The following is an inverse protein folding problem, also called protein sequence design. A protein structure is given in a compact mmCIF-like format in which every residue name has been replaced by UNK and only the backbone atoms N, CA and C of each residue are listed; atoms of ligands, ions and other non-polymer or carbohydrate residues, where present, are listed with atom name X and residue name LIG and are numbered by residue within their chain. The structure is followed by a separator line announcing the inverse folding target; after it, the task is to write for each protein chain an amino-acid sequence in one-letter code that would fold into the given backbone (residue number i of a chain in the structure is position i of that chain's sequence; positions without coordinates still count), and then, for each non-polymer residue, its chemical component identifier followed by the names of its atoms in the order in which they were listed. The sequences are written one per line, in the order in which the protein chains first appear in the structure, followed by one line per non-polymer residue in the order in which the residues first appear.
data_IF_805016712982
#
_entry.id   IF_805016712982
#
_cell.length_a   1.000
_cell.length_b   1.000
_cell.length_c   1.000
_cell.angle_alpha   90.00
_cell.angle_beta   90.00
_cell.angle_gamma   90.00
#
_symmetry.space_group_name_H-M   'P 1'
#
loop_
_entity.id
_entity.type
_entity.pdbx_description
1 polymer ?
#
# COMPACT_ATOMS: atom_id res chain seq x y z
N UNK A 1 -8.24 61.22 -9.97
CA UNK A 1 -8.53 59.97 -10.94
C UNK A 1 -8.80 59.17 -9.25
N UNK A 2 -9.71 58.86 -8.86
CA UNK A 2 -10.29 58.12 -7.52
C UNK A 2 -11.70 57.46 -8.01
N UNK A 3 -11.79 56.82 -8.34
CA UNK A 3 -12.85 55.57 -8.29
C UNK A 3 -12.69 54.20 -6.90
N UNK A 4 -13.55 54.84 -5.77
CA UNK A 4 -13.58 53.63 -4.91
C UNK A 4 -14.54 52.35 -4.86
N UNK A 5 -14.28 51.61 -5.14
CA UNK A 5 -15.52 49.92 -5.11
C UNK A 5 -15.10 49.25 -3.89
N UNK A 6 -16.08 49.52 -3.13
CA UNK A 6 -16.82 49.10 -2.11
C UNK A 6 -17.27 47.69 -2.25
N UNK A 7 -17.22 46.71 -1.54
CA UNK A 7 -17.08 45.17 -1.61
C UNK A 7 -18.35 44.80 -0.69
N UNK A 8 -19.61 44.99 -1.15
CA UNK A 8 -20.82 44.35 -0.05
C UNK A 8 -20.43 42.68 0.47
N UNK A 9 -20.21 42.53 0.77
CA UNK A 9 -20.48 41.17 1.81
C UNK A 9 -21.81 40.61 1.68
N UNK A 10 -22.43 39.80 1.22
CA UNK A 10 -23.67 38.77 1.55
C UNK A 10 -23.75 37.29 2.47
N UNK A 11 -23.70 37.38 3.94
CA UNK A 11 -24.10 36.36 4.10
C UNK A 11 -25.68 35.54 4.11
N UNK A 12 -25.54 34.01 4.08
CA UNK A 12 -26.68 33.64 3.53
C UNK A 12 -26.80 32.46 4.68
N UNK A 13 -26.80 32.17 6.01
CA UNK A 13 -27.20 31.31 6.77
C UNK A 13 -28.29 30.62 5.87
N UNK A 14 -28.44 29.18 6.25
CA UNK A 14 -29.42 28.47 5.75
C UNK A 14 -28.97 27.19 7.31
N UNK A 15 -30.58 27.59 8.52
CA UNK A 15 -30.24 26.19 9.03
C UNK A 15 -31.32 25.54 8.47
N UNK A 16 -30.97 23.88 8.34
CA UNK A 16 -32.28 23.22 8.37
C UNK A 16 -32.34 22.05 9.75
N UNK A 17 -33.39 22.28 10.52
CA UNK A 17 -33.79 21.51 11.13
C UNK A 17 -34.54 20.24 11.31
N UNK A 18 -33.59 18.83 11.25
CA UNK A 18 -34.73 17.25 11.04
C UNK A 18 -35.13 16.96 12.50
N UNK A 19 -36.31 16.97 12.81
CA UNK A 19 -36.65 16.01 14.02
C UNK A 19 -37.30 14.85 13.57
N UNK A 20 -36.67 14.16 14.10
CA UNK A 20 -37.19 12.66 14.25
C UNK A 20 -37.55 12.09 15.61
N UNK A 21 -39.14 11.97 16.10
CA UNK A 21 -39.60 11.35 16.62
C UNK A 21 -40.19 9.83 16.26
N UNK A 22 -39.89 8.69 16.32
CA UNK A 22 -40.97 7.57 16.58
C UNK A 22 -40.35 6.67 16.89
N UNK A 23 -41.00 5.81 18.05
CA UNK A 23 -40.83 4.66 18.78
C UNK A 23 -40.74 3.62 18.28
N UNK A 24 -40.75 2.20 17.95
CA UNK A 24 -41.50 1.11 17.88
C UNK A 24 -40.98 -0.60 17.99
N UNK A 25 -41.47 -0.39 19.41
CA UNK A 25 -41.32 -2.07 20.27
C UNK A 25 -41.54 -3.58 19.04
N UNK A 26 -40.46 -4.16 20.16
CA UNK A 26 -40.58 -5.73 19.98
C UNK A 26 -41.61 -6.65 19.10
N UNK A 27 -41.09 -7.49 18.76
CA UNK A 27 -42.32 -9.01 18.38
C UNK A 27 -41.40 -10.26 18.30
N UNK A 28 -41.14 -10.84 19.15
CA UNK A 28 -40.51 -12.49 18.93
C UNK A 28 -41.88 -13.38 18.01
N UNK A 29 -41.29 -14.37 17.25
CA UNK A 29 -41.68 -15.70 17.40
C UNK A 29 -41.41 -16.59 16.90
N UNK A 30 -40.60 -17.54 17.71
CA UNK A 30 -40.17 -19.08 17.43
C UNK A 30 -39.87 -19.70 16.09
N UNK A 31 -39.02 -20.74 16.85
CA UNK A 31 -38.31 -21.79 15.87
C UNK A 31 -39.28 -22.79 15.38
N UNK A 32 -38.40 -23.54 13.83
CA UNK A 32 -38.63 -25.32 14.60
C UNK A 32 -37.48 -25.79 13.99
N UNK A 33 -36.72 -26.66 14.57
CA UNK A 33 -35.44 -27.14 14.46
C UNK A 33 -36.55 -28.80 13.69
N UNK A 34 -35.56 -29.49 13.02
CA UNK A 34 -35.69 -30.83 12.37
C UNK A 34 -34.50 -31.92 13.39
N UNK A 35 -35.33 -32.93 14.48
CA UNK A 35 -34.54 -34.10 14.85
C UNK A 35 -34.53 -35.20 14.06
N UNK A 36 -33.51 -35.63 14.04
CA UNK A 36 -33.44 -37.44 13.62
C UNK A 36 -31.86 -38.17 13.46
N UNK A 37 -31.62 -38.68 14.57
CA UNK A 37 -30.36 -39.26 14.73
C UNK A 37 -30.39 -41.18 14.63
N UNK A 38 -29.63 -41.79 14.79
CA UNK A 38 -29.79 -43.27 14.91
C UNK A 38 -29.60 -44.07 13.54
N UNK A 39 -29.10 -45.19 13.41
CA UNK A 39 -28.14 -46.28 14.48
C UNK A 39 -27.41 -46.90 13.15
N UNK A 40 -26.40 -47.48 13.97
CA UNK A 40 -25.24 -48.65 12.95
C UNK A 40 -25.26 -50.11 12.95
N UNK A 41 -25.58 -51.20 12.45
CA UNK A 41 -24.55 -51.98 12.98
C UNK A 41 -23.69 -52.64 12.54
N UNK A 42 -22.70 -53.24 13.39
CA UNK A 42 -21.30 -53.88 13.62
C UNK A 42 -21.14 -55.39 12.01
N UNK A 43 -20.41 -55.41 11.23
CA UNK A 43 -19.53 -57.24 11.89
C UNK A 43 -18.53 -57.16 10.28
N UNK A 44 -17.33 -57.88 10.87
CA UNK A 44 -16.23 -58.40 9.91
C UNK A 44 -15.91 -59.83 10.51
N UNK A 45 -15.24 -60.74 9.39
CA UNK A 45 -14.30 -60.52 8.47
C UNK A 45 -14.72 -61.94 7.55
N UNK A 46 -14.19 -62.71 6.51
CA UNK A 46 -12.94 -62.82 6.43
C UNK A 46 -12.19 -62.60 5.03
N UNK A 47 -10.80 -62.45 5.27
CA UNK A 47 -9.91 -63.30 4.72
C UNK A 47 -9.54 -63.55 2.87
N UNK A 48 -8.84 -63.28 2.37
CA UNK A 48 -8.35 -63.50 0.89
C UNK A 48 -8.74 -63.14 -0.39
N UNK A 49 -8.03 -62.05 -0.96
CA UNK A 49 -6.43 -61.73 -1.50
C UNK A 49 -6.10 -62.93 -2.63
N UNK A 50 -6.73 -62.20 -3.91
CA UNK A 50 -6.06 -62.29 -5.07
C UNK A 50 -4.41 -61.81 -5.77
N UNK A 51 -4.05 -61.72 -5.64
CA UNK A 51 -2.08 -61.50 -6.15
C UNK A 51 -2.51 -60.26 -7.98
N UNK A 52 -1.73 -59.41 -7.20
CA UNK A 52 -1.45 -58.21 -8.61
C UNK A 52 -0.82 -56.94 -7.55
N UNK A 53 0.70 -57.01 -7.60
CA UNK A 53 1.55 -56.51 -7.73
C UNK A 53 1.25 -55.03 -7.20
N UNK A 54 1.23 -54.28 -6.31
CA UNK A 54 2.01 -52.77 -5.88
C UNK A 54 3.64 -52.65 -5.92
N UNK A 55 3.98 -52.21 -7.00
CA UNK A 55 5.24 -51.38 -7.51
C UNK A 55 5.18 -50.30 -5.82
N UNK A 56 6.63 -49.94 -5.32
CA UNK A 56 6.45 -49.43 -4.29
C UNK A 56 6.02 -47.79 -5.18
N UNK A 57 5.04 -47.12 -5.26
CA UNK A 57 5.20 -45.71 -5.66
C UNK A 57 5.94 -44.88 -4.77
N UNK A 58 6.97 -44.52 -5.12
CA UNK A 58 7.85 -43.37 -4.51
C UNK A 58 7.10 -41.90 -4.61
N UNK A 59 6.42 -41.67 -2.89
CA UNK A 59 6.28 -40.54 -2.50
C UNK A 59 7.01 -39.35 -3.45
N UNK A 60 6.52 -38.46 -3.92
CA UNK A 60 7.79 -37.59 -4.18
C UNK A 60 8.03 -36.73 -2.73
N UNK A 61 9.42 -37.20 -2.61
CA UNK A 61 9.96 -36.93 -1.34
C UNK A 61 10.24 -35.04 -1.57
N UNK A 62 9.17 -33.75 -1.16
CA UNK A 62 9.15 -32.69 -1.75
C UNK A 62 10.83 -32.38 -0.78
N UNK A 63 11.90 -31.99 -1.40
CA UNK A 63 13.06 -31.42 -0.94
C UNK A 63 12.79 -30.30 0.14
N UNK A 64 12.82 -30.60 1.61
CA UNK A 64 13.28 -29.89 2.33
C UNK A 64 13.82 -28.60 2.04
N UNK A 65 12.89 -27.35 2.09
CA UNK A 65 14.15 -26.08 1.57
C UNK A 65 14.89 -26.05 2.43
N UNK A 66 16.10 -25.75 1.48
CA UNK A 66 17.52 -25.62 1.90
C UNK A 66 17.57 -24.60 2.56
N UNK A 67 18.27 -24.13 3.25
CA UNK A 67 18.07 -23.21 4.38
C UNK A 67 19.38 -21.90 4.05
N UNK A 68 17.91 -21.50 2.96
CA UNK A 68 18.46 -20.10 2.15
C UNK A 68 17.58 -19.36 2.69
N UNK A 69 18.76 -17.97 3.60
CA UNK A 69 17.97 -17.20 3.98
C UNK A 69 16.33 -16.84 3.51
N UNK A 70 15.32 -16.68 4.55
CA UNK A 70 14.09 -17.05 4.49
C UNK A 70 14.12 -15.38 3.60
N UNK A 71 13.43 -15.06 2.88
CA UNK A 71 12.70 -13.74 1.96
C UNK A 71 11.88 -13.70 3.16
N UNK A 72 11.42 -12.18 3.11
CA UNK A 72 9.99 -11.28 3.68
C UNK A 72 10.23 -10.44 3.20
N UNK A 73 8.66 -9.79 2.83
CA UNK A 73 8.03 -9.17 2.01
C UNK A 73 7.56 -7.78 3.13
N UNK A 74 8.74 -6.56 2.56
CA UNK A 74 8.32 -5.95 3.51
C UNK A 74 7.99 -4.23 2.75
N UNK A 75 7.02 -3.37 3.17
CA UNK A 75 7.07 -2.56 2.20
C UNK A 75 8.35 -1.14 2.50
N UNK A 76 8.35 -0.55 1.00
CA UNK A 76 9.34 0.54 0.80
C UNK A 76 8.61 2.01 0.41
N UNK A 77 8.79 3.00 1.09
CA UNK A 77 8.01 3.98 0.44
C UNK A 77 8.93 4.77 -0.44
N UNK A 78 8.05 5.59 -1.81
CA UNK A 78 9.19 6.23 -2.50
C UNK A 78 8.26 7.38 -2.63
N UNK A 79 8.94 8.47 -3.69
CA UNK A 79 8.13 9.80 -3.58
C UNK A 79 7.96 9.73 -5.12
N UNK A 80 6.71 9.82 -5.46
CA UNK A 80 6.25 10.09 -6.69
C UNK A 80 5.63 11.77 -6.82
N UNK A 81 5.51 12.17 -8.30
CA UNK A 81 4.87 13.52 -8.22
C UNK A 81 3.47 13.41 -8.35
N UNK A 82 2.57 14.64 -7.90
CA UNK A 82 1.65 14.17 -8.16
C UNK A 82 1.00 15.87 -8.13
N UNK A 83 -0.14 16.51 -8.36
CA UNK A 83 -0.69 17.34 -9.29
C UNK A 83 -0.35 18.28 -7.74
N UNK A 84 -0.37 17.97 -6.42
CA UNK A 84 -0.36 18.57 -5.35
C UNK A 84 0.99 18.72 -4.60
N UNK A 85 1.97 17.97 -5.67
CA UNK A 85 3.16 18.34 -5.28
C UNK A 85 3.79 16.82 -4.60
N UNK A 86 5.13 16.60 -3.96
CA UNK A 86 5.51 15.53 -3.98
C UNK A 86 4.39 14.49 -3.06
N UNK A 87 4.31 12.66 -3.00
CA UNK A 87 4.39 12.66 -2.18
C UNK A 87 4.50 11.12 -2.29
N UNK A 88 4.34 10.25 -1.16
CA UNK A 88 4.76 8.63 -1.46
C UNK A 88 4.29 7.89 -1.45
N UNK A 89 4.25 6.85 -2.56
CA UNK A 89 3.88 5.38 -2.92
C UNK A 89 4.40 4.69 -2.36
N UNK A 90 3.86 3.12 -2.41
CA UNK A 90 4.40 2.11 -1.40
C UNK A 90 4.65 1.16 -2.81
N UNK A 91 5.62 0.45 -2.63
CA UNK A 91 6.35 -0.76 -3.06
C UNK A 91 6.27 -1.43 -2.05
N UNK A 92 5.95 -3.44 -2.40
CA UNK A 92 6.55 -4.57 -1.87
C UNK A 92 7.60 -5.18 -2.22
N UNK A 93 8.53 -5.69 -1.41
CA UNK A 93 9.78 -5.59 -2.11
C UNK A 93 9.86 -6.84 -0.88
N UNK A 94 10.33 -8.54 -1.49
CA UNK A 94 11.38 -9.24 -0.97
C UNK A 94 12.41 -9.45 -0.57
N UNK A 95 13.08 -9.38 0.73
CA UNK A 95 14.24 -8.99 0.65
C UNK A 95 14.41 -10.68 1.82
N UNK A 96 16.08 -10.75 1.52
CA UNK A 96 16.54 -11.28 2.78
C UNK A 96 17.34 -10.60 3.75
N UNK A 97 17.26 -11.25 4.73
CA UNK A 97 18.37 -11.19 5.67
C UNK A 97 17.19 -10.12 6.77
N UNK A 98 18.05 -8.91 8.01
CA UNK A 98 17.24 -8.45 8.68
C UNK A 98 15.95 -7.44 8.18
N UNK A 99 14.50 -7.61 8.13
CA UNK A 99 14.21 -6.96 7.41
C UNK A 99 13.51 -4.87 7.79
N UNK A 100 14.39 -4.75 9.12
CA UNK A 100 14.67 -3.24 8.99
C UNK A 100 15.73 -2.64 8.33
N UNK A 101 17.03 -3.61 8.27
CA UNK A 101 18.19 -3.12 7.77
C UNK A 101 17.57 -3.02 6.53
N UNK A 102 17.10 -4.41 5.47
CA UNK A 102 17.72 -4.24 4.32
C UNK A 102 15.95 -2.94 3.84
N UNK A 103 15.02 -2.73 4.48
CA UNK A 103 14.03 -2.24 4.12
C UNK A 103 14.47 -0.77 3.77
N UNK A 104 15.52 0.04 5.18
CA UNK A 104 15.91 1.13 5.11
C UNK A 104 16.99 1.27 3.95
N UNK A 105 17.66 0.28 3.87
CA UNK A 105 18.48 0.06 2.62
C UNK A 105 18.07 0.44 0.99
N UNK A 106 16.54 0.01 0.87
CA UNK A 106 15.61 -0.08 -0.60
C UNK A 106 15.78 1.52 -0.41
N UNK A 107 15.08 2.15 0.65
CA UNK A 107 15.22 3.63 0.62
C UNK A 107 16.01 4.38 0.36
N UNK A 108 17.04 4.14 1.01
CA UNK A 108 18.61 5.21 1.02
C UNK A 108 19.11 4.66 -0.06
N UNK A 109 19.29 3.66 -0.55
CA UNK A 109 19.97 3.12 -1.52
C UNK A 109 19.12 3.62 -2.68
N UNK A 110 17.77 4.24 -2.70
CA UNK A 110 17.06 4.45 -3.96
C UNK A 110 16.82 3.38 -4.73
N UNK A 111 16.66 2.08 -4.51
CA UNK A 111 16.16 0.66 -5.31
C UNK A 111 14.86 0.73 -5.45
N UNK A 112 14.46 1.72 -6.21
CA UNK A 112 12.46 1.85 -6.81
C UNK A 112 12.71 0.59 -7.71
N UNK A 113 11.64 0.00 -8.13
CA UNK A 113 11.35 -0.64 -9.24
C UNK A 113 10.37 0.13 -10.20
N UNK A 114 9.99 0.78 -9.51
CA UNK A 114 8.66 1.70 -10.74
C UNK A 114 9.76 3.29 -11.07
N UNK A 115 9.53 3.22 -12.60
CA UNK A 115 10.42 4.24 -12.65
C UNK A 115 9.54 5.97 -13.07
N UNK A 116 8.55 6.03 -12.61
CA UNK A 116 7.95 7.21 -11.92
C UNK A 116 8.26 7.51 -10.62
N UNK A 117 8.94 6.85 -9.83
CA UNK A 117 8.99 6.73 -8.28
C UNK A 117 10.67 7.35 -8.13
N UNK A 118 11.12 7.82 -7.21
CA UNK A 118 12.27 8.35 -6.41
C UNK A 118 12.68 7.78 -5.63
N UNK A 119 14.20 7.79 -4.64
CA UNK A 119 14.04 8.20 -3.37
C UNK A 119 14.72 10.00 -3.27
N UNK A 120 14.52 10.58 -2.21
CA UNK A 120 14.98 11.71 -1.93
C UNK A 120 16.30 11.70 -1.24
N UNK A 121 16.69 10.95 -0.62
CA UNK A 121 17.77 10.29 0.30
C UNK A 121 19.38 10.92 -0.48
N UNK A 122 20.22 11.39 0.37
CA UNK A 122 21.63 11.83 0.10
C UNK A 122 22.17 10.13 0.19
N UNK A 123 23.11 9.69 -0.77
CA UNK A 123 24.09 8.93 -0.49
C UNK A 123 24.59 8.93 1.10
N UNK A 124 24.44 7.19 1.18
CA UNK A 124 24.79 6.68 2.33
C UNK A 124 23.55 5.66 2.72
N UNK A 125 24.29 5.07 4.00
CA UNK A 125 23.75 3.92 5.03
C UNK A 125 23.44 3.92 6.48
N UNK A 126 22.49 3.81 6.95
CA UNK A 126 22.66 3.24 8.17
C UNK A 126 23.29 1.87 8.43
N UNK A 127 23.99 2.72 9.80
CA UNK A 127 25.17 1.30 10.11
C UNK A 127 23.69 -0.24 10.69
N UNK A 128 23.39 0.44 11.34
CA UNK A 128 22.19 -0.68 12.27
C UNK A 128 20.90 -0.26 11.86
N UNK A 129 19.69 -0.50 11.79
CA UNK A 129 18.11 -1.09 12.65
C UNK A 129 17.52 -1.39 13.02
N UNK A 130 17.25 -1.27 14.22
CA UNK A 130 16.07 -2.33 14.74
C UNK A 130 14.89 -1.68 15.60
N UNK A 131 14.01 -2.53 16.35
CA UNK A 131 13.09 -2.35 17.25
C UNK A 131 13.62 -2.35 18.47
N UNK A 132 13.73 -1.56 19.52
CA UNK A 132 13.88 -1.40 20.60
C UNK A 132 12.56 -0.41 21.51
N UNK A 133 11.73 -1.64 22.53
CA UNK A 133 11.07 -0.91 23.01
C UNK A 133 10.17 -0.39 22.45
N UNK A 134 9.43 0.69 22.67
CA UNK A 134 8.68 1.90 21.97
C UNK A 134 9.00 2.54 21.19
N UNK A 135 10.02 2.45 20.51
CA UNK A 135 10.93 3.45 19.10
C UNK A 135 11.44 2.11 18.46
N UNK A 136 11.77 2.69 17.07
CA UNK A 136 12.45 1.81 15.89
C UNK A 136 14.01 2.58 15.86
N UNK A 137 15.09 2.04 16.20
CA UNK A 137 16.44 2.86 16.44
C UNK A 137 17.13 2.39 15.07
N UNK A 138 17.52 3.98 14.52
CA UNK A 138 18.09 3.62 13.25
C UNK A 138 19.69 4.35 13.49
N UNK A 139 20.29 4.06 13.39
CA UNK A 139 21.78 4.18 13.74
C UNK A 139 22.72 4.81 12.37
N UNK A 140 23.14 6.20 12.47
CA UNK A 140 23.44 6.28 11.37
C UNK A 140 25.43 6.13 11.24
N UNK A 141 25.79 6.10 10.05
CA UNK A 141 27.34 5.48 10.37
C UNK A 141 27.88 6.79 9.97
N UNK A 142 27.21 7.59 10.10
CA UNK A 142 28.52 9.11 9.99
C UNK A 142 27.54 10.22 10.10
N UNK A 143 27.99 11.78 10.53
CA UNK A 143 27.15 12.76 10.71
C UNK A 143 26.36 13.21 9.09
N UNK A 144 27.04 12.62 7.84
CA UNK A 144 26.60 12.79 6.66
C UNK A 144 24.84 13.64 6.26
N UNK A 145 24.02 12.72 7.48
CA UNK A 145 22.53 13.07 6.96
C UNK A 145 22.17 13.99 7.97
N UNK A 146 22.86 15.01 9.34
CA UNK A 146 22.80 15.56 10.11
C UNK A 146 22.20 16.99 9.57
N UNK A 147 22.08 17.66 8.85
CA UNK A 147 21.57 18.74 8.16
C UNK A 147 20.99 18.37 6.76
N UNK A 148 20.38 19.09 6.36
CA UNK A 148 19.29 18.89 5.29
C UNK A 148 20.07 18.61 3.56
N UNK A 149 21.68 19.33 4.01
CA UNK A 149 21.80 19.26 2.72
C UNK A 149 21.47 20.41 1.82
N UNK A 150 21.14 19.96 0.42
CA UNK A 150 20.47 19.97 -0.47
C UNK A 150 19.01 19.78 -0.86
N UNK A 151 18.40 19.44 0.15
CA UNK A 151 16.90 18.90 0.19
C UNK A 151 16.41 20.25 1.20
N UNK A 152 15.07 21.08 0.03
CA UNK A 152 14.27 21.72 0.42
C UNK A 152 13.47 21.75 1.82
N UNK A 153 12.94 22.73 2.73
CA UNK A 153 12.71 21.86 3.88
C UNK A 153 11.63 21.00 4.16
N UNK A 154 10.44 21.30 3.01
CA UNK A 154 9.71 20.13 2.43
C UNK A 154 10.46 18.71 2.27
N UNK A 155 11.63 18.55 1.57
CA UNK A 155 12.22 17.55 1.16
C UNK A 155 12.72 16.65 1.83
N UNK A 156 13.80 17.61 2.85
CA UNK A 156 14.02 16.96 4.69
C UNK A 156 12.85 16.19 5.03
N UNK A 157 11.70 16.62 5.23
CA UNK A 157 10.46 16.61 6.21
C UNK A 157 10.11 15.32 5.06
N UNK A 158 9.69 14.84 3.51
CA UNK A 158 9.70 13.58 2.82
C UNK A 158 10.29 12.67 2.75
N UNK A 159 11.54 13.33 2.94
CA UNK A 159 12.38 12.08 2.74
C UNK A 159 12.51 11.49 4.37
N UNK A 160 12.61 12.03 5.23
CA UNK A 160 11.86 11.28 6.84
C UNK A 160 10.89 10.41 6.73
N UNK A 161 9.66 10.76 6.48
CA UNK A 161 8.92 9.91 6.32
C UNK A 161 8.46 8.97 5.39
N UNK A 162 9.54 9.25 4.07
CA UNK A 162 10.14 7.66 3.38
C UNK A 162 10.57 6.68 4.40
N UNK A 163 11.44 7.03 5.54
CA UNK A 163 11.93 6.07 6.38
C UNK A 163 10.89 5.59 7.36
N UNK A 164 10.04 6.80 7.75
CA UNK A 164 9.36 6.65 9.17
C UNK A 164 8.19 5.60 8.25
N UNK A 165 7.43 5.83 7.11
CA UNK A 165 6.89 4.97 6.57
C UNK A 165 7.17 3.27 6.28
N UNK A 166 8.30 3.41 6.08
CA UNK A 166 8.53 2.20 5.40
C UNK A 166 9.11 1.23 7.17
N UNK A 167 9.65 1.75 8.09
CA UNK A 167 9.99 1.40 9.21
C UNK A 167 9.00 0.55 9.88
N UNK A 168 7.89 1.64 10.34
CA UNK A 168 6.85 1.53 10.73
C UNK A 168 5.81 0.64 9.86
N UNK A 169 6.15 0.28 8.79
CA UNK A 169 5.17 -0.74 7.76
C UNK A 169 6.38 -2.38 7.90
N UNK A 170 7.16 -2.28 8.34
CA UNK A 170 8.07 -3.54 8.67
C UNK A 170 7.47 -4.08 10.10
N UNK A 171 7.38 -3.29 10.86
CA UNK A 171 7.18 -2.98 12.91
C UNK A 171 5.55 -3.68 12.50
N UNK A 172 4.91 -3.60 11.52
CA UNK A 172 3.66 -3.30 11.95
C UNK A 172 2.73 -2.52 12.65
N UNK A 173 3.62 -1.61 13.40
CA UNK A 173 3.43 -0.36 14.28
C UNK A 173 3.45 0.84 13.99
N UNK A 174 2.80 2.26 15.08
CA UNK A 174 3.43 3.46 14.67
C UNK A 174 4.75 3.67 16.14
N UNK A 175 5.23 2.47 16.20
CA UNK A 175 6.19 3.33 17.01
C UNK A 175 7.41 4.80 16.07
N UNK A 176 7.64 5.51 16.85
CA UNK A 176 8.29 6.87 16.48
C UNK A 176 9.97 6.31 15.73
N UNK A 177 10.91 7.00 14.86
CA UNK A 177 12.09 6.38 14.43
C UNK A 177 12.90 7.74 15.36
N UNK A 178 14.01 6.77 16.42
CA UNK A 178 14.62 7.69 16.87
C UNK A 178 16.19 7.40 15.44
N UNK A 179 16.87 8.82 15.82
CA UNK A 179 18.15 8.68 14.92
C UNK A 179 19.28 8.79 16.11
N UNK A 180 20.90 7.55 15.96
CA UNK A 180 21.69 7.67 17.24
C UNK A 180 22.58 7.62 16.08
N UNK A 181 23.55 8.02 16.62
CA UNK A 181 25.14 7.50 15.77
C UNK A 181 25.37 6.13 17.08
N UNK A 182 27.29 6.08 16.52
CA UNK A 182 27.45 4.52 17.50
C UNK A 182 27.59 4.70 18.89
N UNK A 183 27.09 5.71 19.26
CA UNK A 183 27.44 5.62 20.75
C UNK A 183 25.90 5.94 21.50
N UNK A 184 24.86 5.40 20.19
CA UNK A 184 23.32 5.73 21.09
C UNK A 184 23.37 7.40 21.24
N UNK A 185 23.74 7.95 21.05
CA UNK A 185 23.53 9.59 21.55
C UNK A 185 22.60 9.82 20.25
N UNK A 186 21.55 10.80 20.71
CA UNK A 186 20.45 11.20 19.64
C UNK A 186 20.70 12.20 18.39
N UNK A 187 21.10 11.64 17.59
CA UNK A 187 21.25 12.79 16.14
C UNK A 187 20.00 13.37 15.75
N UNK A 188 20.24 15.03 14.88
CA UNK A 188 19.21 15.07 14.10
C UNK A 188 19.50 14.44 12.38
N UNK A 189 18.09 14.35 11.91
CA UNK A 189 18.55 13.74 10.88
C UNK A 189 18.06 14.97 9.71
N UNK A 190 18.66 14.95 8.98
CA UNK A 190 18.23 16.39 7.80
C UNK A 190 17.98 17.47 8.68
N UNK A 191 18.31 17.84 9.95
CA UNK A 191 18.31 18.79 11.13
C UNK A 191 16.42 19.02 11.29
N UNK A 192 16.00 17.56 11.45
CA UNK A 192 15.25 17.53 12.42
C UNK A 192 15.37 16.64 13.74
N UNK A 193 15.11 17.52 14.80
CA UNK A 193 15.52 16.83 16.03
C UNK A 193 14.63 16.15 16.60
N UNK A 194 15.24 15.11 17.62
CA UNK A 194 14.55 14.23 17.74
C UNK A 194 14.01 13.53 17.50
N UNK A 195 12.55 12.64 18.19
CA UNK A 195 12.36 11.41 17.49
C UNK A 195 11.27 11.74 16.56
N UNK A 196 11.05 10.65 15.60
CA UNK A 196 10.49 11.23 14.24
C UNK A 196 9.20 10.42 14.27
N UNK A 197 8.20 10.88 14.27
CA UNK A 197 6.54 10.64 14.01
C UNK A 197 5.70 10.46 12.56
N UNK A 198 5.35 9.82 12.47
CA UNK A 198 4.68 9.62 11.31
C UNK A 198 3.91 10.86 11.21
N UNK A 199 3.65 11.41 9.93
CA UNK A 199 3.08 12.96 9.75
C UNK A 199 1.19 11.84 9.32
N UNK A 200 0.53 12.94 9.08
CA UNK A 200 -0.92 12.11 8.48
C UNK A 200 -0.60 11.74 7.14
N UNK A 201 -1.64 10.99 6.87
CA UNK A 201 -1.05 9.55 5.29
C UNK A 201 -1.73 10.25 4.61
N UNK A 202 -2.80 11.47 4.64
CA UNK A 202 -3.61 11.81 3.64
C UNK A 202 -2.69 13.50 3.31
N UNK A 203 -2.13 13.66 3.87
CA UNK A 203 -1.43 14.82 3.72
C UNK A 203 0.13 14.65 2.66
N UNK A 204 1.14 12.79 3.48
CA UNK A 204 2.16 12.73 2.72
C UNK A 204 1.84 11.27 1.89
N UNK A 205 1.10 10.73 1.95
CA UNK A 205 0.55 9.87 0.89
C UNK A 205 0.37 9.94 -0.10
N UNK A 206 0.31 9.39 -1.55
CA UNK A 206 -0.56 9.76 -2.30
C UNK A 206 -2.03 9.13 -1.95
N UNK A 207 -2.89 9.42 -2.97
CA UNK A 207 -4.44 9.10 -2.52
C UNK A 207 -5.04 8.21 -3.07
N UNK A 208 -3.82 7.43 -3.96
CA UNK A 208 -4.48 6.50 -4.68
C UNK A 208 -3.12 5.82 -5.05
N UNK A 209 -2.72 4.54 -4.40
CA UNK A 209 -1.42 4.22 -4.91
C UNK A 209 -2.14 2.31 -5.18
N UNK A 210 -1.27 1.87 -6.12
CA UNK A 210 -1.40 0.19 -6.61
C UNK A 210 -0.54 -0.41 -5.79
N UNK A 211 -1.01 -1.33 -5.02
CA UNK A 211 0.10 -2.78 -4.49
C UNK A 211 0.04 -3.90 -5.06
N UNK A 212 -1.33 -4.04 -6.31
CA UNK A 212 -0.84 -5.01 -7.05
C UNK A 212 -1.40 -4.72 -8.43
N UNK A 213 -1.21 -5.20 -9.86
CA UNK A 213 0.37 -5.74 -9.94
C UNK A 213 1.34 -4.99 -9.38
N UNK A 214 2.34 -5.36 -9.66
CA UNK A 214 4.22 -4.81 -9.39
C UNK A 214 4.49 -4.86 -11.05
N UNK A 215 5.17 -3.35 -10.36
CA UNK A 215 5.99 -3.02 -12.68
C UNK A 215 6.39 -3.88 -12.81
N UNK A 216 6.44 -4.05 -14.02
CA UNK A 216 6.89 -4.96 -14.99
C UNK A 216 6.11 -6.68 -15.04
N UNK A 217 5.45 -6.17 -14.26
CA UNK A 217 4.07 -8.07 -13.69
C UNK A 217 3.94 -8.37 -15.23
N UNK A 218 3.90 -9.93 -15.74
CA UNK A 218 3.40 -10.74 -16.41
C UNK A 218 2.09 -10.89 -16.10
N UNK A 219 0.85 -11.28 -16.92
CA UNK A 219 -0.30 -11.63 -16.68
C UNK A 219 -1.17 -12.40 -17.88
N UNK A 220 -2.15 -12.90 -17.43
CA UNK A 220 -2.92 -13.19 -18.78
C UNK A 220 -4.12 -13.47 -18.17
N UNK A 221 -4.91 -13.63 -18.97
CA UNK A 221 -6.65 -14.08 -18.51
C UNK A 221 -6.83 -13.02 -17.85
N UNK A 222 -7.15 -13.19 -16.67
CA UNK A 222 -7.80 -11.81 -15.53
C UNK A 222 -6.32 -12.18 -14.28
N UNK A 223 -6.56 -10.64 -13.98
CA UNK A 223 -5.11 -10.23 -12.73
C UNK A 223 -6.41 -9.28 -11.68
N UNK A 224 -5.92 -9.70 -10.78
CA UNK A 224 -6.57 -8.88 -9.30
C UNK A 224 -5.91 -7.54 -9.52
N UNK A 225 -6.17 -6.28 -9.68
CA UNK A 225 -5.40 -5.19 -9.56
C UNK A 225 -5.52 -4.69 -8.04
N UNK A 226 -5.40 -4.12 -7.31
CA UNK A 226 -5.50 -3.32 -5.77
C UNK A 226 -4.44 -2.48 -5.35
N UNK A 227 -4.95 -2.03 -3.84
CA UNK A 227 -4.06 -1.07 -3.31
C UNK A 227 -4.66 -0.26 -2.37
N UNK A 228 -4.41 0.80 -1.87
CA UNK A 228 -5.06 1.91 -1.08
C UNK A 228 -5.47 3.32 -1.83
N UNK A 229 -7.04 3.66 -1.28
CA UNK A 229 -7.22 4.73 -1.63
C UNK A 229 -8.31 5.97 -1.12
N UNK A 230 -7.83 7.10 -0.99
CA UNK A 230 -8.91 7.68 -0.37
C UNK A 230 -9.24 8.98 -1.53
N UNK A 231 -10.44 8.24 -2.26
CA UNK A 231 -11.29 8.89 -3.54
C UNK A 231 -12.35 9.66 -3.06
N UNK A 232 -12.84 10.64 -3.95
CA UNK A 232 -14.62 11.10 -3.48
C UNK A 232 -15.54 9.85 -4.05
N UNK A 233 -16.17 9.50 -3.16
CA UNK A 233 -17.56 8.63 -2.77
C UNK A 233 -16.63 7.32 -2.85
N UNK A 234 -15.32 6.95 -2.59
CA UNK A 234 -14.34 6.13 -2.38
C UNK A 234 -14.24 5.25 -4.06
N UNK A 235 -14.51 6.43 -5.25
CA UNK A 235 -14.28 5.49 -6.24
C UNK A 235 -13.10 5.77 -6.98
N UNK A 236 -12.55 4.71 -7.48
CA UNK A 236 -11.34 4.75 -7.99
C UNK A 236 -11.20 3.83 -9.62
N UNK A 237 -11.24 5.14 -10.53
CA UNK A 237 -11.53 4.47 -11.98
C UNK A 237 -9.72 3.88 -12.13
N UNK A 238 -9.87 3.08 -13.09
CA UNK A 238 -8.82 2.71 -13.77
C UNK A 238 -8.84 2.25 -15.11
N UNK A 239 -7.78 2.47 -15.75
CA UNK A 239 -7.12 2.09 -17.08
C UNK A 239 -6.34 1.24 -17.30
N UNK A 240 -6.71 0.46 -18.54
CA UNK A 240 -5.61 0.06 -19.19
C UNK A 240 -5.29 0.41 -20.98
N UNK A 241 -3.64 0.75 -20.84
CA UNK A 241 -3.36 1.89 -21.86
C UNK A 241 -2.39 1.25 -23.02
N UNK A 242 -2.44 1.23 -24.45
CA UNK A 242 -1.65 0.38 -25.31
C UNK A 242 -0.07 1.10 -24.91
N UNK A 243 0.82 0.83 -25.67
CA UNK A 243 2.05 1.50 -26.20
C UNK A 243 1.74 2.67 -26.51
N UNK A 244 1.06 3.25 -27.81
CA UNK A 244 0.61 4.89 -27.74
C UNK A 244 -0.40 5.39 -27.56
N UNK A 245 -0.30 4.55 -25.39
CA UNK A 245 -1.08 5.73 -24.49
C UNK A 245 -2.64 5.95 -25.16
N UNK A 246 -3.27 4.96 -25.76
CA UNK A 246 -4.67 4.24 -26.45
C UNK A 246 -5.30 3.78 -24.97
N UNK A 247 -6.21 4.41 -24.55
CA UNK A 247 -7.21 3.32 -23.67
C UNK A 247 -8.11 2.16 -24.06
N UNK A 248 -7.37 1.20 -23.66
CA UNK A 248 -8.21 -0.22 -24.69
C UNK A 248 -8.85 -0.89 -23.61
N UNK A 249 -8.61 -0.64 -22.66
CA UNK A 249 -9.97 -1.22 -20.98
C UNK A 249 -9.66 0.11 -20.02
N UNK A 250 -10.97 0.29 -19.81
CA UNK A 250 -11.38 0.89 -18.46
C UNK A 250 -12.43 0.06 -17.71
N UNK A 251 -12.38 0.78 -16.18
CA UNK A 251 -13.41 0.45 -15.07
C UNK A 251 -13.14 1.01 -14.00
N UNK A 252 -13.45 1.13 -12.98
CA UNK A 252 -13.41 1.61 -11.86
C UNK A 252 -13.36 0.39 -10.83
N UNK A 253 -12.93 0.33 -9.45
CA UNK A 253 -12.97 -0.38 -8.38
C UNK A 253 -13.79 0.64 -6.72
N UNK A 254 -14.44 0.04 -5.72
CA UNK A 254 -14.86 0.75 -4.89
C UNK A 254 -14.05 0.82 -3.66
N UNK A 255 -13.22 1.26 -3.34
CA UNK A 255 -12.51 1.34 -2.05
C UNK A 255 -13.49 1.53 -0.56
N UNK A 256 -13.20 0.76 -0.05
CA UNK A 256 -13.56 0.28 1.28
C UNK A 256 -14.39 1.51 2.20
N UNK A 257 -13.96 3.15 2.09
CA UNK A 257 -14.24 4.04 2.35
C UNK A 257 -12.93 5.56 1.83
N UNK A 258 -13.49 6.42 2.62
CA UNK A 258 -12.85 7.78 1.95
C UNK A 258 -13.11 8.90 2.97
N UNK A 259 -12.42 9.71 2.62
CA UNK A 259 -12.19 11.32 3.71
C UNK A 259 -11.09 11.08 4.78
N UNK A 260 -11.38 10.10 5.36
CA UNK A 260 -10.47 10.00 6.88
C UNK A 260 -8.88 9.33 6.67
N UNK A 261 -9.08 8.40 5.88
CA UNK A 261 -7.78 7.36 5.50
C UNK A 261 -7.60 6.87 4.13
N UNK A 262 -6.49 6.45 4.23
CA UNK A 262 -7.01 5.52 2.99
C UNK A 262 -7.35 4.23 3.03
N UNK A 263 -8.23 3.95 2.13
CA UNK A 263 -8.53 2.44 2.58
C UNK A 263 -8.30 1.44 1.12
N UNK A 264 -8.27 -0.03 1.56
CA UNK A 264 -7.80 -0.79 0.42
C UNK A 264 -9.02 -1.04 -0.51
N UNK A 265 -8.58 -0.93 -1.69
CA UNK A 265 -9.88 -0.79 -2.60
C UNK A 265 -9.08 -1.72 -3.75
N UNK A 266 -9.60 -3.07 -4.68
CA UNK A 266 -9.65 -4.15 -5.57
C UNK A 266 -10.60 -3.76 -6.85
N UNK A 267 -10.03 -5.02 -7.82
CA UNK A 267 -10.63 -4.74 -8.60
C UNK A 267 -10.13 -5.95 -9.68
N UNK A 268 -11.03 -7.13 -10.26
CA UNK A 268 -10.53 -8.35 -11.62
C UNK A 268 -10.29 -7.67 -12.68
N UNK A 269 -9.30 -7.40 -13.56
CA UNK A 269 -8.89 -7.14 -14.78
C UNK A 269 -8.95 -7.97 -15.79
N UNK A 270 -10.03 -8.14 -16.42
CA UNK A 270 -9.73 -9.37 -17.64
C UNK A 270 -9.44 -8.43 -18.41
N UNK A 271 -8.17 -9.49 -18.93
CA UNK A 271 -7.45 -8.70 -20.31
C UNK A 271 -7.32 -9.58 -21.43
N UNK A 272 -8.38 -11.08 -21.47
CA UNK A 272 -8.20 -12.42 -21.99
C UNK A 272 -8.50 -11.93 -23.74
N UNK A 273 -9.58 -10.72 -24.14
CA UNK A 273 -9.11 -10.54 -25.22
C UNK A 273 -8.28 -8.86 -25.62
N UNK A 274 -7.19 -9.15 -25.11
CA UNK A 274 -6.03 -8.35 -25.37
C UNK A 274 -5.13 -8.81 -26.04
N UNK A 275 -4.32 -8.46 -26.99
CA UNK A 275 -3.32 -9.15 -27.83
C UNK A 275 -2.03 -9.16 -26.96
N UNK A 276 -1.16 -10.21 -26.88
CA UNK A 276 0.21 -10.51 -26.03
C UNK A 276 0.98 -8.71 -26.31
N UNK A 277 0.99 -8.24 -25.30
CA UNK A 277 2.37 -7.28 -25.41
C UNK A 277 2.51 -6.29 -24.19
N UNK A 278 3.15 -5.16 -24.10
CA UNK A 278 3.13 -4.27 -23.17
C UNK A 278 1.97 -3.44 -23.07
N UNK A 279 1.21 -3.05 -21.42
CA UNK A 279 0.68 -1.73 -21.57
C UNK A 279 1.11 -1.42 -20.00
N UNK A 280 -0.25 -0.17 -20.02
CA UNK A 280 -0.04 0.49 -18.84
C UNK A 280 -1.18 0.53 -17.85
N UNK A 281 -1.18 -0.23 -17.05
CA UNK A 281 -2.67 -0.08 -15.73
C UNK A 281 -2.32 1.13 -14.92
N UNK A 282 -3.36 1.93 -15.05
CA UNK A 282 -3.28 3.02 -14.12
C UNK A 282 -4.47 3.21 -13.54
N UNK A 283 -4.95 3.44 -12.04
CA UNK A 283 -5.83 3.76 -11.07
C UNK A 283 -5.39 5.33 -10.81
N UNK A 284 -6.60 5.68 -10.89
CA UNK A 284 -6.73 6.95 -10.63
C UNK A 284 -7.72 7.80 -8.90
N UNK A 285 -7.97 8.77 -8.36
CA UNK A 285 -8.51 9.32 -7.65
C UNK A 285 -9.76 9.94 -8.54
N UNK A 286 -10.78 9.98 -8.35
CA UNK A 286 -12.34 10.33 -8.99
C UNK A 286 -11.85 11.85 -9.12
N UNK A 287 -12.64 12.85 -10.12
CA UNK A 287 -12.35 14.21 -10.13
C UNK A 287 -13.61 14.95 -10.57
N UNK A 288 -14.63 14.79 -9.91
CA UNK A 288 -15.71 15.36 -9.93
C UNK A 288 -15.76 16.68 -10.38
N UNK A 289 -14.74 17.81 -10.15
CA UNK A 289 -14.84 18.92 -10.92
C UNK A 289 -14.48 18.56 -12.19
N UNK A 290 -14.16 17.77 -13.20
CA UNK A 290 -14.20 17.19 -14.95
C UNK A 290 -12.84 18.50 -15.18
N UNK A 291 -11.56 18.65 -14.13
CA UNK A 291 -10.08 19.12 -14.53
C UNK A 291 -10.08 20.48 -14.30
N UNK A 292 -11.43 21.12 -13.25
CA UNK A 292 -11.82 22.65 -13.14
C UNK A 292 -10.07 22.26 -11.93
N UNK A 293 -9.81 21.61 -11.11
CA UNK A 293 -9.20 21.73 -9.96
C UNK A 293 -7.61 21.51 -10.71
N UNK A 294 -6.75 20.57 -9.38
CA UNK A 294 -5.46 20.03 -9.63
C UNK A 294 -5.26 18.61 -10.78
N UNK A 295 -6.73 18.43 -10.61
CA UNK A 295 -6.70 17.08 -11.48
C UNK A 295 -6.40 15.74 -10.52
N UNK A 296 -6.77 14.65 -10.60
CA UNK A 296 -6.74 13.28 -9.94
C UNK A 296 -4.96 13.20 -9.65
N UNK A 297 -4.72 12.41 -8.63
CA UNK A 297 -3.49 11.56 -8.18
C UNK A 297 -3.41 10.23 -8.96
N UNK A 298 -2.67 9.95 -9.76
CA UNK A 298 -2.58 8.57 -10.57
C UNK A 298 -1.28 7.65 -9.98
N UNK A 299 -1.44 6.89 -9.92
CA UNK A 299 -0.49 5.55 -9.67
C UNK A 299 -0.66 4.85 -11.13
N UNK A 300 0.39 4.31 -11.59
CA UNK A 300 0.65 2.96 -12.92
C UNK A 300 1.60 2.05 -12.78
N UNK A 301 1.59 1.07 -13.07
CA UNK A 301 2.31 0.01 -13.16
C UNK A 301 2.32 -0.65 -14.96
N UNK A 302 3.50 -0.51 -15.26
CA UNK A 302 4.25 -1.51 -16.58
C UNK A 302 3.51 -3.13 -16.45
N UNK A 303 2.62 -3.25 -17.32
CA UNK A 303 2.35 -5.07 -17.56
C UNK A 303 2.60 -5.52 -18.61
N UNK A 304 3.06 -6.76 -18.93
CA UNK A 304 3.16 -7.54 -20.20
C UNK A 304 1.45 -8.86 -19.86
N UNK A 305 0.77 -8.57 -20.99
CA UNK A 305 0.16 -9.69 -21.36
C UNK A 305 0.52 -10.59 -22.16
N UNK A 306 0.28 -11.96 -21.62
CA UNK A 306 0.64 -12.99 -22.42
C UNK A 306 -0.81 -14.17 -22.76
#
# INVERSE_FOLDING_TARGET
MDARLRITALLTASTLGLALTACGEDGSAEDPTPAGSTTSPSASPPTDATDATDEPTAEPTNPAPSEGDAETTVPAYFVGDTPQGARLYREFRRVSGDPYVAAAALVTGGDVLDPDYRSLWPDGSFADVRQEGDAIVAEVADDGWATRGGLSANGARLAAQQLVYTLQGVAQERLPVRVVDGEGTPVPLFGLEGDLAQASPLEVLALVSISGPEEGATVSGTFTAGGVASSFEANVPWQVRDSGGKVVLDGYATAEGWMDKLYPWASEVDVSDLAPGTYTFIARTDDPSGGEGGGPMEDSKTITVE
#
